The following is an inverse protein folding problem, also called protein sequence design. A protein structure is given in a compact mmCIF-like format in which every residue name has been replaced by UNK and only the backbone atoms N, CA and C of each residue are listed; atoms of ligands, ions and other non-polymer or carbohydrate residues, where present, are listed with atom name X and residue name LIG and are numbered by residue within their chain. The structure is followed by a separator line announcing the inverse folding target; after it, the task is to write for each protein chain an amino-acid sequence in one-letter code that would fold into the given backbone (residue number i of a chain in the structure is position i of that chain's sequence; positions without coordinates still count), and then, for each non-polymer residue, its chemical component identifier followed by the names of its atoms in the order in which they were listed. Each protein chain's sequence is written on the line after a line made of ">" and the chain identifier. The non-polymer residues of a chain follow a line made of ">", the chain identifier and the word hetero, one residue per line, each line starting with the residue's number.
data_IF_268507409692
#
_entry.id   IF_268507409692
#
_cell.length_a   1.000
_cell.length_b   1.000
_cell.length_c   1.000
_cell.angle_alpha   90.00
_cell.angle_beta   90.00
_cell.angle_gamma   90.00
#
_symmetry.space_group_name_H-M   'P 1'
#
loop_
_entity.id
_entity.type
_entity.pdbx_description
1 polymer ?
#
# COMPACT_ATOMS: atom_id res chain seq x y z
N UNK A 1 22.14 -50.95 36.78
CA UNK A 1 20.67 -50.44 36.04
C UNK A 1 20.89 -49.70 37.30
N UNK A 2 20.75 -48.38 36.62
CA UNK A 2 20.68 -46.79 36.57
C UNK A 2 20.24 -46.37 35.84
N UNK A 3 18.97 -46.11 35.96
CA UNK A 3 18.30 -45.05 34.95
C UNK A 3 18.22 -43.52 35.87
N UNK A 4 18.80 -42.67 34.95
CA UNK A 4 18.51 -41.29 35.47
C UNK A 4 17.15 -40.93 34.58
N UNK A 5 16.20 -40.83 35.44
CA UNK A 5 14.80 -39.93 35.45
C UNK A 5 15.39 -38.49 34.88
N UNK A 6 15.68 -38.00 33.65
CA UNK A 6 15.94 -36.51 33.19
C UNK A 6 14.64 -35.89 33.60
N UNK A 7 14.75 -34.97 34.26
CA UNK A 7 13.69 -33.89 34.85
C UNK A 7 13.32 -33.08 33.51
N UNK A 8 12.25 -33.19 33.08
CA UNK A 8 11.71 -32.13 31.92
C UNK A 8 11.57 -30.48 32.12
N UNK A 9 12.63 -30.12 30.97
CA UNK A 9 12.18 -29.08 30.22
C UNK A 9 11.91 -27.92 31.03
N UNK A 10 12.38 -26.90 31.76
CA UNK A 10 12.67 -25.52 31.46
C UNK A 10 12.30 -24.81 30.46
N UNK A 11 11.58 -24.44 29.32
CA UNK A 11 12.06 -24.05 28.15
C UNK A 11 12.67 -22.44 28.07
N UNK A 12 13.36 -22.41 28.55
CA UNK A 12 13.95 -21.03 28.20
C UNK A 12 13.78 -20.60 26.60
N UNK A 13 12.63 -19.90 27.09
CA UNK A 13 12.22 -18.73 25.59
C UNK A 13 13.44 -17.82 24.95
N UNK A 14 14.69 -18.51 25.09
CA UNK A 14 15.98 -17.53 24.00
C UNK A 14 15.19 -16.70 23.12
N UNK A 15 14.55 -15.89 22.37
CA UNK A 15 14.02 -14.83 21.77
C UNK A 15 15.25 -15.52 20.30
N UNK A 16 15.22 -15.94 19.40
CA UNK A 16 16.06 -16.44 18.33
C UNK A 16 16.70 -15.08 18.02
N UNK A 17 18.21 -15.07 18.17
CA UNK A 17 18.98 -14.81 16.92
C UNK A 17 18.46 -13.61 15.78
N UNK A 18 18.28 -12.34 15.98
CA UNK A 18 17.87 -11.94 14.57
C UNK A 18 15.79 -11.09 14.99
N UNK A 19 15.28 -11.81 15.70
CA UNK A 19 13.72 -11.42 15.94
C UNK A 19 13.78 -9.94 16.67
N UNK A 20 14.41 -9.31 17.17
CA UNK A 20 15.04 -8.38 17.48
C UNK A 20 15.03 -6.89 15.91
N UNK A 21 15.67 -7.44 15.45
CA UNK A 21 16.16 -6.88 14.33
C UNK A 21 14.89 -6.86 13.22
N UNK A 22 13.88 -8.00 13.42
CA UNK A 22 12.92 -8.32 12.50
C UNK A 22 11.69 -7.32 12.99
N UNK A 23 11.72 -7.50 14.62
CA UNK A 23 10.85 -6.39 14.58
C UNK A 23 10.86 -5.25 14.58
N UNK A 24 12.54 -4.84 14.72
CA UNK A 24 12.45 -3.47 14.61
C UNK A 24 12.47 -2.53 13.23
N UNK A 25 12.55 -4.18 11.97
CA UNK A 25 12.25 -3.76 10.63
C UNK A 25 10.43 -3.73 10.41
N UNK A 26 9.67 -4.43 11.18
CA UNK A 26 8.38 -4.18 11.31
C UNK A 26 8.03 -2.65 11.38
N UNK A 27 8.21 -2.54 12.73
CA UNK A 27 8.09 -1.31 13.35
C UNK A 27 8.54 -0.06 12.48
N UNK A 28 9.58 -0.12 11.58
CA UNK A 28 10.07 0.98 11.01
C UNK A 28 8.46 0.67 9.87
N UNK A 29 8.78 -0.11 9.45
CA UNK A 29 7.65 -0.35 8.06
C UNK A 29 6.22 0.23 8.42
N UNK A 30 6.06 -0.12 10.02
CA UNK A 30 4.75 0.36 10.26
C UNK A 30 4.57 2.13 10.25
N UNK A 31 6.20 2.58 10.56
CA UNK A 31 5.99 4.11 11.10
C UNK A 31 6.26 4.42 9.71
N UNK A 32 6.79 3.69 8.77
CA UNK A 32 6.80 4.64 7.35
C UNK A 32 5.30 4.12 6.48
N UNK A 33 5.14 3.49 6.32
CA UNK A 33 3.71 3.33 5.25
C UNK A 33 2.60 3.76 6.47
N UNK A 34 2.52 3.93 7.63
CA UNK A 34 1.87 4.85 8.29
C UNK A 34 1.52 6.14 7.80
N UNK A 35 3.09 6.99 7.98
CA UNK A 35 3.10 8.17 7.27
C UNK A 35 2.82 8.41 5.85
N UNK A 36 3.00 7.44 5.12
CA UNK A 36 2.94 7.83 3.67
C UNK A 36 1.15 7.20 3.38
N UNK A 37 0.58 6.83 4.94
CA UNK A 37 -1.10 7.11 4.25
C UNK A 37 -2.10 7.76 4.74
N UNK A 38 -1.41 8.74 5.62
CA UNK A 38 -2.37 9.54 6.82
C UNK A 38 -3.18 10.46 6.35
N UNK A 39 -2.70 10.90 4.86
CA UNK A 39 -3.92 11.85 4.22
C UNK A 39 -5.24 11.53 4.09
N UNK A 40 -5.71 10.17 3.62
CA UNK A 40 -6.77 9.83 3.39
C UNK A 40 -8.04 10.41 4.51
N UNK A 41 -7.13 10.32 5.46
CA UNK A 41 -8.09 10.63 6.95
C UNK A 41 -8.44 11.85 7.55
N UNK A 42 -7.61 12.74 6.29
CA UNK A 42 -7.77 14.14 7.31
C UNK A 42 -8.43 15.33 5.77
N UNK A 43 -8.08 14.06 4.42
CA UNK A 43 -8.49 14.97 3.26
C UNK A 43 -9.28 16.21 3.24
N UNK A 44 -10.82 16.04 3.71
CA UNK A 44 -11.54 17.04 4.23
C UNK A 44 -11.17 18.39 4.74
N UNK A 45 -10.36 17.75 5.95
CA UNK A 45 -10.01 19.15 6.64
C UNK A 45 -8.66 19.84 6.01
N UNK A 46 -7.83 18.88 5.17
CA UNK A 46 -6.56 19.77 4.35
C UNK A 46 -7.42 20.88 2.94
N UNK A 47 -8.43 20.13 2.73
CA UNK A 47 -9.09 20.92 1.50
C UNK A 47 -10.05 22.03 2.17
N UNK A 48 -10.13 22.24 3.12
CA UNK A 48 -10.85 23.35 3.99
C UNK A 48 -9.83 24.04 4.67
N UNK A 49 -8.60 23.90 5.01
CA UNK A 49 -7.95 24.73 5.51
C UNK A 49 -7.28 25.09 4.46
N UNK A 50 -6.99 25.03 3.06
CA UNK A 50 -6.47 25.34 2.13
C UNK A 50 -7.59 25.94 1.15
N UNK A 51 -8.33 26.47 1.47
CA UNK A 51 -9.99 26.59 0.67
C UNK A 51 -9.85 26.38 -1.13
N UNK A 52 -9.71 24.77 -0.80
CA UNK A 52 -10.01 24.34 -2.13
C UNK A 52 -11.17 23.07 -2.35
N UNK A 53 -11.75 23.22 -3.62
CA UNK A 53 -12.96 22.38 -3.52
C UNK A 53 -12.52 21.22 -3.54
N UNK A 54 -13.53 20.17 -3.69
CA UNK A 54 -13.23 18.43 -3.43
C UNK A 54 -13.10 17.70 -4.74
N UNK A 55 -13.11 18.53 -6.08
CA UNK A 55 -12.38 17.99 -7.05
C UNK A 55 -10.38 17.78 -6.95
N UNK A 56 -9.71 18.82 -6.09
CA UNK A 56 -8.63 19.14 -5.93
C UNK A 56 -8.17 17.98 -4.93
N UNK A 57 -9.36 17.41 -4.27
CA UNK A 57 -8.63 15.91 -3.86
C UNK A 57 -7.85 14.66 -4.92
N UNK A 58 -8.14 14.79 -5.72
CA UNK A 58 -7.50 13.93 -7.03
C UNK A 58 -6.47 14.22 -7.01
N UNK A 59 -5.99 15.46 -7.46
CA UNK A 59 -4.72 16.13 -7.42
C UNK A 59 -3.61 15.76 -6.19
N UNK A 60 -4.26 16.42 -5.25
CA UNK A 60 -3.95 16.04 -3.71
C UNK A 60 -3.03 14.45 -3.83
N UNK A 61 -4.30 14.06 -3.57
CA UNK A 61 -4.23 12.64 -3.74
C UNK A 61 -2.91 11.79 -4.72
N UNK A 62 -3.09 12.61 -5.88
CA UNK A 62 -1.99 11.66 -6.87
C UNK A 62 -1.09 12.29 -7.10
N UNK A 63 -0.42 13.32 -6.00
CA UNK A 63 0.99 13.64 -5.97
C UNK A 63 1.70 13.03 -5.26
N UNK A 64 1.13 12.35 -3.88
CA UNK A 64 1.48 11.10 -3.05
C UNK A 64 1.39 9.94 -3.80
N UNK A 65 0.95 9.34 -4.15
CA UNK A 65 0.51 7.70 -5.07
C UNK A 65 1.43 8.06 -6.02
N UNK A 66 1.99 9.34 -6.82
CA UNK A 66 2.76 9.08 -7.86
C UNK A 66 4.35 8.92 -7.25
N UNK A 67 4.56 9.42 -6.16
CA UNK A 67 5.78 9.44 -5.64
C UNK A 67 5.77 7.97 -4.93
N UNK A 68 5.25 7.13 -4.23
CA UNK A 68 5.09 5.83 -4.16
C UNK A 68 5.21 4.89 -4.89
N UNK A 69 4.83 5.19 -6.33
CA UNK A 69 4.82 4.40 -7.38
C UNK A 69 6.40 4.48 -7.97
N UNK A 70 7.25 4.93 -7.30
CA UNK A 70 8.75 5.46 -7.81
C UNK A 70 9.75 4.10 -7.49
N UNK A 71 9.08 3.18 -6.45
CA UNK A 71 9.93 2.25 -6.01
C UNK A 71 10.64 1.30 -7.35
N UNK A 72 10.60 0.97 -8.33
CA UNK A 72 11.33 0.51 -9.48
C UNK A 72 12.48 1.52 -9.48
N UNK A 73 12.48 2.94 -9.47
CA UNK A 73 13.80 4.05 -9.64
C UNK A 73 14.59 3.76 -8.32
N UNK A 74 13.44 4.03 -7.00
CA UNK A 74 14.34 3.89 -5.80
C UNK A 74 15.21 2.71 -5.79
N UNK A 75 14.72 1.56 -6.25
CA UNK A 75 15.08 -0.07 -5.86
C UNK A 75 16.87 0.10 -6.28
N UNK A 76 16.28 0.99 -8.02
CA UNK A 76 17.81 0.83 -8.68
C UNK A 76 19.02 1.56 -8.25
N UNK A 77 18.30 2.67 -7.62
CA UNK A 77 19.24 3.67 -6.59
C UNK A 77 19.71 3.29 -5.50
N UNK A 78 19.22 2.63 -4.92
CA UNK A 78 19.38 1.91 -3.54
C UNK A 78 20.28 0.71 -3.88
N UNK A 79 20.17 -0.38 -4.61
CA UNK A 79 21.24 -1.31 -5.04
C UNK A 79 23.01 -0.47 -4.96
N UNK A 80 22.73 0.99 -5.59
CA UNK A 80 23.98 1.17 -5.61
C UNK A 80 24.92 1.90 -4.34
N UNK A 81 23.60 2.60 -3.74
CA UNK A 81 24.21 3.29 -2.29
C UNK A 81 24.78 2.86 -1.21
N UNK A 82 22.96 1.52 -1.04
CA UNK A 82 23.41 0.54 0.15
C UNK A 82 22.03 0.69 0.94
N UNK A 83 21.59 -0.52 1.41
CA UNK A 83 20.03 -0.45 2.32
C UNK A 83 20.00 0.10 3.32
N UNK A 84 20.67 0.28 4.43
CA UNK A 84 20.70 0.97 5.52
C UNK A 84 20.14 2.33 5.56
N UNK A 85 20.84 2.77 4.49
CA UNK A 85 20.35 4.69 3.72
C UNK A 85 19.02 4.86 3.29
N UNK A 86 19.03 4.09 2.79
CA UNK A 86 17.68 4.25 2.03
C UNK A 86 16.43 4.11 3.22
N UNK A 87 16.50 2.83 3.96
CA UNK A 87 15.67 2.62 4.96
C UNK A 87 15.71 4.16 5.68
N UNK A 88 16.71 4.58 6.23
CA UNK A 88 16.50 5.50 7.14
C UNK A 88 16.03 7.03 6.27
N UNK A 89 16.07 7.58 5.23
CA UNK A 89 15.58 8.30 3.92
C UNK A 89 14.32 8.15 4.37
N UNK A 90 13.76 7.15 3.99
CA UNK A 90 12.46 6.66 3.65
C UNK A 90 11.75 6.74 5.29
N UNK A 91 12.11 6.72 6.05
CA UNK A 91 11.02 6.77 7.18
C UNK A 91 11.07 8.29 7.86
N UNK A 92 12.92 8.44 7.90
CA UNK A 92 13.05 10.05 7.97
C UNK A 92 11.93 11.24 7.11
N UNK A 93 12.29 10.45 5.86
CA UNK A 93 11.71 11.51 4.91
C UNK A 93 9.83 11.82 4.75
N UNK A 94 9.03 10.32 4.82
CA UNK A 94 7.82 10.46 4.97
C UNK A 94 7.41 10.97 6.83
N UNK A 95 8.19 10.78 7.85
CA UNK A 95 7.98 11.25 8.90
C UNK A 95 7.41 12.86 9.04
N UNK A 96 8.64 13.03 8.42
CA UNK A 96 9.38 14.92 8.47
C UNK A 96 8.06 15.47 7.36
N UNK A 97 8.49 14.75 6.46
CA UNK A 97 7.20 15.17 5.30
C UNK A 97 5.70 15.54 6.23
N UNK A 98 5.03 14.72 6.55
CA UNK A 98 3.65 14.56 7.39
C UNK A 98 3.73 15.55 8.25
N UNK A 99 5.22 16.39 8.97
CA UNK A 99 4.93 17.22 9.98
C UNK A 99 4.89 18.56 9.11
N UNK A 100 5.44 18.44 8.00
CA UNK A 100 5.80 19.69 7.10
C UNK A 100 4.23 20.40 6.78
N UNK A 101 3.30 19.17 6.37
CA UNK A 101 1.93 19.43 5.75
C UNK A 101 1.50 19.67 6.94
N UNK A 102 1.47 20.03 8.07
CA UNK A 102 0.66 20.98 8.89
C UNK A 102 1.14 22.29 8.85
N UNK A 103 2.04 22.31 8.70
CA UNK A 103 2.56 23.44 8.27
C UNK A 103 2.36 24.68 6.99
N UNK A 104 1.69 24.09 5.78
CA UNK A 104 1.94 24.05 5.14
C UNK A 104 0.24 25.04 4.26
N UNK A 105 0.61 26.38 3.92
CA UNK A 105 -0.73 27.19 3.96
C UNK A 105 -1.06 27.43 2.57
N UNK A 106 -0.23 27.12 1.44
CA UNK A 106 -0.48 27.24 0.03
C UNK A 106 -0.36 25.90 -0.58
N UNK A 107 -1.22 25.72 -1.41
CA UNK A 107 -1.44 24.85 -2.41
C UNK A 107 -0.13 24.39 -3.02
N UNK A 108 1.10 24.98 -4.22
CA UNK A 108 1.62 24.96 -4.68
C UNK A 108 3.04 24.50 -3.97
N UNK A 109 2.86 24.53 -2.89
CA UNK A 109 3.92 24.01 -1.64
C UNK A 109 3.56 22.45 -1.24
N UNK A 110 2.16 22.33 -1.30
CA UNK A 110 1.59 21.23 -0.69
C UNK A 110 2.37 19.65 -1.64
N UNK A 111 1.81 20.50 -2.79
CA UNK A 111 2.26 18.98 -4.26
C UNK A 111 3.82 18.19 -3.64
N UNK A 112 4.95 19.38 -3.80
CA UNK A 112 5.78 18.86 -3.83
C UNK A 112 6.67 17.83 -1.89
N UNK A 113 6.12 18.51 -1.24
CA UNK A 113 6.25 17.68 -0.15
C UNK A 113 5.40 16.48 0.12
N UNK A 114 4.22 16.30 -0.49
CA UNK A 114 3.36 15.00 -0.59
C UNK A 114 4.29 14.07 -1.91
N UNK A 115 4.34 14.73 -2.49
CA UNK A 115 5.13 13.68 -3.89
C UNK A 115 6.95 13.60 -3.23
N UNK A 116 7.71 14.52 -2.00
CA UNK A 116 8.59 14.01 -1.64
C UNK A 116 8.06 12.58 -0.71
N UNK A 117 7.09 12.75 0.25
CA UNK A 117 6.64 12.20 1.22
C UNK A 117 6.70 10.17 0.38
N UNK A 118 5.80 10.31 -0.62
CA UNK A 118 5.58 9.04 -1.74
C UNK A 118 6.85 8.65 -2.16
N UNK A 119 7.66 9.67 -2.44
CA UNK A 119 9.18 9.29 -2.72
C UNK A 119 9.64 8.29 -1.96
N UNK A 120 9.93 9.11 -0.51
CA UNK A 120 10.28 8.80 0.82
C UNK A 120 10.00 7.20 1.07
N UNK A 121 8.81 7.06 0.93
CA UNK A 121 8.20 5.63 1.11
C UNK A 121 8.20 4.54 -0.05
N UNK A 122 8.70 5.05 -1.45
CA UNK A 122 9.14 4.20 -2.46
C UNK A 122 10.70 3.74 -2.37
N UNK A 123 11.30 5.06 -1.68
CA UNK A 123 13.31 4.23 -1.01
C UNK A 123 12.97 3.44 0.02
N UNK A 124 12.11 3.33 0.64
CA UNK A 124 12.29 2.71 2.31
C UNK A 124 12.35 1.09 1.45
N UNK A 125 10.76 0.55 0.68
CA UNK A 125 10.28 -0.47 0.29
C UNK A 125 11.48 -1.98 0.05
N UNK A 126 12.00 -1.38 -1.58
CA UNK A 126 13.31 -2.22 -1.90
C UNK A 126 14.38 -2.84 -1.06
N UNK A 127 14.59 -2.15 0.14
CA UNK A 127 15.54 -2.56 0.98
C UNK A 127 15.67 -2.97 2.57
N UNK A 128 14.07 -2.59 2.96
CA UNK A 128 13.52 -3.24 4.12
C UNK A 128 13.15 -4.70 3.76
N UNK A 129 12.34 -4.85 2.42
CA UNK A 129 11.97 -6.37 1.86
C UNK A 129 13.28 -7.03 1.46
N UNK A 130 14.35 -6.78 1.34
CA UNK A 130 15.58 -6.99 0.94
C UNK A 130 16.17 -7.45 2.59
N UNK A 131 16.21 -6.66 3.38
CA UNK A 131 16.76 -6.69 4.97
C UNK A 131 15.55 -7.93 5.69
N UNK A 132 14.47 -8.14 5.46
CA UNK A 132 13.60 -9.17 5.83
C UNK A 132 13.77 -10.72 5.56
N UNK A 133 14.27 -9.87 4.11
CA UNK A 133 15.02 -11.55 3.45
C UNK A 133 15.85 -12.23 4.19
N UNK A 134 16.74 -11.26 4.39
CA UNK A 134 18.03 -11.65 4.79
C UNK A 134 18.34 -12.48 6.43
N UNK A 135 17.18 -11.79 6.74
CA UNK A 135 16.66 -12.48 8.93
C UNK A 135 15.98 -13.93 8.69
N UNK A 136 15.31 -14.04 7.20
CA UNK A 136 14.81 -15.42 6.98
C UNK A 136 15.52 -16.50 6.83
N UNK A 137 16.64 -16.64 7.79
CA UNK A 137 17.78 -18.22 7.26
C UNK A 137 16.55 -19.25 7.13
N UNK A 138 15.54 -19.93 8.44
CA UNK A 138 14.89 -20.80 7.94
C UNK A 138 13.08 -21.04 8.24
N UNK A 139 12.78 -19.87 8.32
CA UNK A 139 11.21 -19.48 8.62
C UNK A 139 10.92 -18.31 7.50
N UNK A 140 11.06 -18.54 6.03
CA UNK A 140 10.91 -17.24 5.38
C UNK A 140 9.40 -16.57 4.76
N UNK A 141 8.43 -17.70 4.99
CA UNK A 141 7.24 -17.20 5.05
C UNK A 141 6.52 -16.33 6.09
N UNK A 142 7.12 -16.95 7.43
CA UNK A 142 6.86 -16.39 8.79
C UNK A 142 7.55 -14.48 8.99
N UNK A 143 8.98 -14.63 8.73
CA UNK A 143 9.73 -13.51 8.99
C UNK A 143 9.25 -12.31 7.91
N UNK A 144 8.76 -12.77 6.38
CA UNK A 144 8.18 -11.90 5.48
C UNK A 144 6.45 -11.49 6.01
N UNK A 145 5.67 -12.53 6.39
CA UNK A 145 4.87 -11.94 6.82
C UNK A 145 4.49 -11.25 8.17
N UNK A 146 5.14 -11.77 9.45
CA UNK A 146 5.40 -9.84 9.94
C UNK A 146 6.06 -9.11 9.33
N UNK A 147 6.52 -9.11 8.59
CA UNK A 147 7.36 -7.43 8.19
C UNK A 147 6.74 -6.98 7.63
N UNK A 148 5.41 -7.85 6.57
CA UNK A 148 4.81 -6.98 6.01
C UNK A 148 3.21 -6.61 6.94
N UNK A 149 2.86 -7.38 7.73
CA UNK A 149 1.58 -6.76 8.99
C UNK A 149 1.82 -5.84 9.24
N UNK A 150 3.31 -5.25 9.31
CA UNK A 150 3.74 -3.67 10.16
C UNK A 150 3.27 -3.04 9.08
N UNK A 151 3.94 -2.96 8.12
CA UNK A 151 3.49 -1.88 6.93
C UNK A 151 1.94 -1.83 6.73
N UNK A 152 1.22 -3.09 6.47
CA UNK A 152 -0.34 -2.65 6.41
C UNK A 152 -1.22 -2.23 7.31
N UNK A 153 -0.91 -2.63 8.37
CA UNK A 153 -1.34 -1.94 9.75
C UNK A 153 -0.76 -0.41 9.83
N UNK A 154 0.48 -0.04 9.38
CA UNK A 154 0.40 1.49 9.39
C UNK A 154 -0.52 1.91 8.66
N UNK A 155 -0.42 1.70 7.34
CA UNK A 155 -1.40 2.08 6.19
C UNK A 155 -2.82 1.94 6.73
N UNK A 156 -3.14 0.98 7.40
CA UNK A 156 -4.77 1.03 7.57
C UNK A 156 -4.72 1.57 8.99
N UNK A 157 -4.02 1.87 9.99
CA UNK A 157 -4.34 2.80 11.33
C UNK A 157 -4.33 4.01 11.21
N UNK A 158 -3.14 4.90 10.40
CA UNK A 158 -2.94 6.04 9.94
C UNK A 158 -3.60 7.28 9.34
N UNK A 159 -4.52 7.49 8.82
CA UNK A 159 -5.66 8.02 8.51
C UNK A 159 -6.49 8.70 9.93
N UNK A 160 -6.97 7.15 10.45
CA UNK A 160 -7.61 7.07 11.90
C UNK A 160 -6.54 7.70 12.65
N UNK A 161 -5.64 7.85 13.04
CA UNK A 161 -4.55 8.62 14.24
C UNK A 161 -4.50 10.00 13.47
N UNK A 162 -4.55 9.92 12.30
CA UNK A 162 -4.35 11.22 11.96
C UNK A 162 -5.52 12.61 11.92
N UNK A 163 -6.95 11.79 11.89
CA UNK A 163 -7.74 12.09 11.94
C UNK A 163 -8.08 12.77 13.11
N UNK A 164 -7.30 12.01 14.19
CA UNK A 164 -8.04 12.41 16.23
C UNK A 164 -6.43 13.06 15.96
N UNK A 165 -5.68 13.38 15.44
CA UNK A 165 -5.00 14.82 15.56
C UNK A 165 -5.04 15.70 15.59
N UNK A 166 -6.17 15.95 13.89
CA UNK A 166 -6.59 16.82 13.36
C UNK A 166 -7.66 17.45 14.37
N UNK A 167 -8.65 16.24 14.74
CA UNK A 167 -9.64 16.76 15.30
C UNK A 167 -9.76 17.71 16.40
N UNK A 168 -8.59 17.42 17.66
CA UNK A 168 -8.22 17.77 18.57
C UNK A 168 -7.41 18.68 18.81
N UNK A 169 -6.34 18.81 17.82
CA UNK A 169 -4.90 19.97 18.01
C UNK A 169 -4.94 20.93 16.79
N UNK A 170 -6.15 20.53 15.41
CA UNK A 170 -5.95 20.98 14.04
C UNK A 170 -4.76 20.40 13.38
N UNK A 171 -4.83 20.58 12.22
CA UNK A 171 -3.65 20.65 10.82
C UNK A 171 -2.66 20.48 11.49
N UNK A 172 -2.47 21.67 12.02
CA UNK A 172 -0.65 22.31 12.34
C UNK A 172 0.32 21.18 13.02
N UNK A 173 -0.95 20.48 14.11
CA UNK A 173 -0.20 19.29 15.22
C UNK A 173 0.01 18.02 14.26
N UNK A 174 -0.20 17.88 12.93
CA UNK A 174 0.55 16.94 12.28
C UNK A 174 1.91 16.32 12.68
N UNK A 175 2.60 16.77 13.45
CA UNK A 175 4.37 17.23 13.96
C UNK A 175 4.22 15.75 15.01
N UNK A 176 2.80 15.54 15.69
CA UNK A 176 2.78 14.37 16.70
C UNK A 176 2.89 13.20 16.03
N UNK A 177 2.54 13.16 14.98
CA UNK A 177 2.71 11.56 14.00
C UNK A 177 4.03 11.08 14.02
N UNK A 178 5.09 12.47 13.94
CA UNK A 178 6.77 12.50 13.75
C UNK A 178 7.29 11.54 15.25
N UNK A 179 6.59 12.01 16.19
CA UNK A 179 7.35 11.89 17.78
C UNK A 179 7.65 10.19 17.80
N UNK A 180 6.44 9.58 17.18
CA UNK A 180 7.06 7.86 17.36
C UNK A 180 8.61 7.85 16.60
N UNK A 181 7.99 8.50 15.34
CA UNK A 181 9.61 8.12 14.50
C UNK A 181 10.92 8.91 15.19
N UNK A 182 10.73 9.69 16.16
CA UNK A 182 11.81 10.45 16.48
C UNK A 182 12.12 9.77 17.52
N UNK A 183 11.22 9.31 18.34
CA UNK A 183 12.12 8.62 19.83
C UNK A 183 12.50 6.96 19.24
N UNK A 184 12.14 6.40 18.44
CA UNK A 184 12.68 5.12 17.94
C UNK A 184 13.63 4.96 16.73
N UNK A 185 12.82 5.65 16.00
CA UNK A 185 14.29 5.25 15.02
C UNK A 185 15.90 5.50 15.17
N UNK A 186 16.09 5.77 16.38
CA UNK A 186 17.57 6.12 16.06
C UNK A 186 18.34 5.26 16.68
N UNK A 187 16.95 4.57 18.10
CA UNK A 187 17.61 3.41 18.40
C UNK A 187 17.74 1.63 17.53
N UNK A 188 16.57 1.57 16.55
CA UNK A 188 16.40 0.46 15.31
C UNK A 188 17.14 0.73 14.76
N UNK A 189 17.98 1.85 14.19
CA UNK A 189 18.94 2.07 13.23
C UNK A 189 20.19 1.00 13.65
N UNK A 190 20.46 1.21 14.85
CA UNK A 190 21.67 0.51 15.49
C UNK A 190 21.91 -0.80 15.30
N UNK A 191 20.34 -1.61 15.31
CA UNK A 191 19.77 -3.20 15.12
C UNK A 191 20.12 -3.38 14.29
N UNK A 192 19.44 -2.77 12.95
CA UNK A 192 19.69 -3.20 11.77
C UNK A 192 21.02 -3.61 11.09
N UNK A 193 21.10 -4.53 9.98
CA UNK A 193 22.23 -5.47 9.64
C UNK A 193 22.55 -4.41 8.48
N UNK A 194 23.74 -4.24 8.63
CA UNK A 194 24.24 -3.64 7.67
C UNK A 194 24.22 -4.08 6.21
N UNK A 195 23.62 -3.72 4.97
CA UNK A 195 23.86 -4.21 3.64
C UNK A 195 24.53 -3.70 2.33
N UNK A 196 25.39 -4.38 2.01
CA UNK A 196 26.60 -4.14 0.77
C UNK A 196 25.41 -3.59 -0.11
N UNK A 197 26.16 -2.59 -1.06
CA UNK A 197 25.87 -2.78 -2.16
C UNK A 197 25.85 -3.79 -3.33
N UNK A 198 24.52 -4.52 -3.69
CA UNK A 198 24.30 -5.66 -4.68
C UNK A 198 24.79 -4.92 -6.36
N UNK A 199 25.73 -5.13 -7.24
CA UNK A 199 25.86 -4.66 -8.45
C UNK A 199 26.03 -5.93 -8.97
N UNK A 200 24.55 -6.86 -9.69
CA UNK A 200 24.01 -7.39 -10.37
C UNK A 200 23.60 -6.77 -11.91
N UNK A 201 24.15 -7.47 -12.67
CA UNK A 201 23.73 -7.01 -13.86
C UNK A 201 22.81 -8.03 -14.43
N UNK A 202 21.37 -7.28 -14.51
CA UNK A 202 20.18 -8.18 -15.28
C UNK A 202 20.43 -8.43 -16.33
N UNK A 203 20.42 -9.85 -16.77
CA UNK A 203 20.39 -10.07 -17.82
C UNK A 203 18.91 -9.41 -19.38
N UNK A 204 19.20 -8.85 -20.54
CA UNK A 204 18.28 -8.48 -21.44
C UNK A 204 17.34 -9.15 -21.59
N UNK A 205 16.39 -8.07 -21.89
CA UNK A 205 14.46 -8.42 -21.34
C UNK A 205 14.44 -8.37 -22.60
N UNK A 206 13.49 -9.48 -23.13
CA UNK A 206 13.13 -10.06 -24.69
C UNK A 206 11.30 -9.28 -24.60
N UNK A 207 11.73 -7.93 -24.58
CA UNK A 207 10.33 -7.09 -24.81
C UNK A 207 9.12 -7.51 -25.36
N UNK A 208 9.45 -7.74 -26.96
CA UNK A 208 8.98 -8.44 -27.91
C UNK A 208 7.80 -9.55 -27.44
N UNK A 209 8.27 -10.66 -26.47
CA UNK A 209 7.30 -11.61 -25.76
C UNK A 209 7.01 -11.60 -24.86
N UNK A 210 7.31 -10.28 -24.06
CA UNK A 210 6.37 -10.27 -22.78
C UNK A 210 5.66 -8.87 -22.63
N UNK A 211 5.25 -8.01 -23.88
CA UNK A 211 4.78 -6.23 -24.17
C UNK A 211 3.07 -6.88 -23.88
N UNK A 212 2.40 -8.14 -24.65
CA UNK A 212 1.54 -8.45 -24.64
C UNK A 212 1.14 -8.66 -22.61
N UNK A 213 1.32 -9.71 -22.04
CA UNK A 213 0.67 -9.96 -21.25
C UNK A 213 1.14 -9.01 -19.67
N UNK A 214 2.41 -8.55 -19.85
CA UNK A 214 2.70 -7.02 -19.18
C UNK A 214 1.72 -5.91 -19.32
N UNK A 215 1.37 -5.82 -20.54
CA UNK A 215 0.47 -4.31 -20.49
C UNK A 215 -0.86 -4.87 -19.97
N UNK A 216 -1.88 -6.19 -20.26
CA UNK A 216 -2.86 -6.49 -19.50
C UNK A 216 -2.95 -6.31 -18.10
N UNK A 217 -1.47 -6.81 -17.88
CA UNK A 217 -1.39 -6.81 -16.27
C UNK A 217 -1.18 -5.61 -15.88
N UNK A 218 -0.52 -4.74 -16.37
CA UNK A 218 -0.57 -3.12 -15.92
C UNK A 218 -1.93 -2.76 -16.18
N UNK A 219 -2.51 -2.96 -17.16
CA UNK A 219 -3.78 -2.58 -17.33
C UNK A 219 -5.21 -3.05 -15.97
N UNK A 220 -4.71 -4.52 -15.58
CA UNK A 220 -5.39 -4.48 -14.38
C UNK A 220 -5.04 -4.06 -13.48
N UNK A 221 -4.01 -3.66 -12.70
CA UNK A 221 -3.38 -3.29 -11.48
C UNK A 221 -3.68 -1.50 -11.78
N UNK A 222 -3.72 -1.10 -12.87
CA UNK A 222 -4.02 0.13 -12.79
C UNK A 222 -5.79 0.51 -12.48
N UNK A 223 -6.20 -0.10 -12.86
CA UNK A 223 -7.91 -0.05 -12.90
C UNK A 223 -8.08 -0.52 -11.42
N UNK A 224 -7.48 -1.85 -10.95
CA UNK A 224 -7.71 -1.88 -9.46
C UNK A 224 -7.46 -0.75 -8.54
N UNK A 225 -6.34 -0.58 -8.65
CA UNK A 225 -5.52 0.39 -8.31
C UNK A 225 -6.60 1.91 -8.05
N UNK A 226 -6.76 2.38 -9.22
CA UNK A 226 -7.52 4.15 -9.45
C UNK A 226 -8.55 3.14 -8.56
N UNK A 227 -9.80 2.45 -8.59
CA UNK A 227 -10.64 2.17 -7.94
C UNK A 227 -10.44 2.53 -6.42
N UNK A 228 -9.04 1.04 -5.75
CA UNK A 228 -8.85 1.93 -4.31
C UNK A 228 -8.07 2.96 -4.02
N UNK A 229 -7.79 4.09 -4.95
CA UNK A 229 -7.61 5.23 -4.77
C UNK A 229 -8.84 6.30 -5.01
N UNK A 230 -10.03 5.72 -5.58
CA UNK A 230 -10.95 6.72 -5.61
C UNK A 230 -11.88 6.54 -4.24
N UNK A 231 -12.16 5.39 -3.61
CA UNK A 231 -12.53 4.76 -2.70
C UNK A 231 -11.90 5.31 -1.51
N UNK A 232 -10.18 5.28 -1.22
CA UNK A 232 -9.76 6.13 -0.04
C UNK A 232 -9.41 7.33 0.14
N UNK A 233 -9.79 8.30 -1.63
CA UNK A 233 -9.69 9.74 -1.44
C UNK A 233 -11.64 10.44 -1.12
N UNK A 234 -12.54 9.88 -2.13
CA UNK A 234 -13.57 10.49 -2.19
C UNK A 234 -14.50 9.80 -0.44
N UNK A 235 -14.45 8.83 -0.56
CA UNK A 235 -15.15 8.21 0.90
C UNK A 235 -15.51 8.73 1.91
N UNK A 236 -14.45 9.48 2.61
CA UNK A 236 -13.96 10.46 4.12
C UNK A 236 -14.38 11.51 3.46
N UNK A 237 -14.22 12.25 2.29
CA UNK A 237 -15.21 13.33 1.88
C UNK A 237 -16.52 12.94 1.74
N UNK A 238 -17.10 12.29 0.96
CA UNK A 238 -18.45 11.58 0.88
C UNK A 238 -19.23 11.56 2.47
N UNK A 239 -18.84 11.38 3.06
CA UNK A 239 -19.17 10.92 4.86
C UNK A 239 -19.02 12.35 5.02
N UNK A 240 -18.16 12.82 5.05
CA UNK A 240 -18.10 14.20 5.86
C UNK A 240 -18.92 15.81 5.46
N UNK A 241 -19.05 15.63 4.04
CA UNK A 241 -20.67 16.08 3.29
C UNK A 241 -21.63 15.80 3.89
N UNK A 242 -21.83 14.76 3.98
CA UNK A 242 -23.46 14.09 4.25
C UNK A 242 -23.40 14.46 5.82
N UNK A 243 -22.62 15.06 6.85
CA UNK A 243 -22.54 15.34 8.21
C UNK A 243 -22.01 14.48 8.75
N UNK A 244 -21.38 13.72 8.45
CA UNK A 244 -20.39 12.61 9.11
C UNK A 244 -19.22 13.74 10.17
N UNK A 245 -18.42 12.83 10.86
CA UNK A 245 -17.20 13.51 11.80
C UNK A 245 -16.09 13.21 10.50
N UNK A 246 -14.86 13.87 10.52
CA UNK A 246 -13.54 13.67 9.91
C UNK A 246 -13.43 12.09 10.86
N UNK A 247 -13.18 12.11 11.90
CA UNK A 247 -13.16 10.58 12.58
C UNK A 247 -13.51 9.48 11.69
N UNK A 248 -14.87 9.50 12.02
CA UNK A 248 -16.05 8.75 11.13
C UNK A 248 -15.37 8.12 9.77
N UNK A 249 -15.22 9.17 8.79
CA UNK A 249 -14.73 9.15 7.19
C UNK A 249 -13.17 8.47 7.23
N UNK A 250 -12.65 8.79 8.40
CA UNK A 250 -11.20 8.04 8.42
C UNK A 250 -11.31 6.61 8.89
N UNK A 251 -12.19 6.52 9.67
CA UNK A 251 -12.35 4.99 10.41
C UNK A 251 -12.67 4.07 8.56
N UNK A 252 -13.78 4.56 8.03
CA UNK A 252 -14.09 3.95 6.92
C UNK A 252 -13.09 3.75 5.62
N UNK A 253 -12.04 4.29 6.06
CA UNK A 253 -10.73 3.87 5.57
C UNK A 253 -9.56 2.95 6.34
N UNK A 254 -9.53 3.04 7.35
CA UNK A 254 -9.31 1.86 8.42
C UNK A 254 -10.08 1.14 7.93
N UNK A 255 -10.71 0.81 7.89
CA UNK A 255 -11.74 -0.70 7.95
C UNK A 255 -11.24 -1.42 6.57
N UNK A 256 -11.25 -0.19 5.37
CA UNK A 256 -11.08 -1.33 4.23
C UNK A 256 -9.59 -1.54 4.31
N UNK A 257 -8.80 -0.65 4.51
CA UNK A 257 -7.36 -0.68 4.57
C UNK A 257 -6.67 -2.37 5.54
N UNK A 258 -7.15 -2.12 7.01
CA UNK A 258 -6.58 -3.12 7.78
C UNK A 258 -7.61 -4.40 7.55
N UNK A 259 -8.81 -4.14 7.38
CA UNK A 259 -9.98 -5.83 6.82
C UNK A 259 -8.95 -6.00 5.83
N UNK A 260 -8.16 -5.43 4.66
CA UNK A 260 -8.36 -5.78 3.66
C UNK A 260 -6.93 -6.36 4.06
N UNK A 261 -6.02 -6.73 5.02
CA UNK A 261 -4.83 -7.54 5.19
C UNK A 261 -4.99 -8.75 5.15
N UNK A 262 -6.25 -9.36 5.72
CA UNK A 262 -6.69 -11.12 5.59
C UNK A 262 -6.88 -11.52 4.48
N UNK A 263 -7.56 -10.01 2.79
CA UNK A 263 -7.52 -10.41 1.81
C UNK A 263 -5.58 -10.68 0.92
N UNK A 264 -4.79 -9.71 1.57
CA UNK A 264 -3.84 -10.06 1.47
C UNK A 264 -3.52 -11.71 1.40
N UNK A 265 -3.68 -12.25 2.87
CA UNK A 265 -3.19 -13.20 3.44
C UNK A 265 -3.62 -14.48 2.69
N UNK A 266 -5.26 -14.08 2.63
CA UNK A 266 -5.78 -15.14 2.21
C UNK A 266 -5.86 -15.40 0.54
N UNK A 267 -5.39 -14.32 -0.30
CA UNK A 267 -5.85 -14.37 -1.78
C UNK A 267 -4.51 -15.54 -2.34
N UNK A 268 -2.94 -15.39 -1.76
CA UNK A 268 -2.12 -16.17 -2.01
C UNK A 268 -2.33 -17.61 -1.52
N UNK A 269 -2.74 -18.07 -0.43
CA UNK A 269 -3.20 -19.50 -0.31
C UNK A 269 -4.39 -19.59 -0.72
N UNK A 270 -5.51 -18.67 -1.61
CA UNK A 270 -6.59 -19.18 -2.78
C UNK A 270 -5.88 -19.54 -3.68
N UNK A 271 -4.86 -18.73 -4.30
CA UNK A 271 -4.10 -19.24 -5.06
C UNK A 271 -3.21 -20.45 -5.10
N UNK A 272 -2.59 -20.90 -4.41
CA UNK A 272 -1.75 -22.02 -4.13
C UNK A 272 -2.71 -23.10 -4.27
N UNK A 273 -4.05 -23.18 -3.67
CA UNK A 273 -4.95 -24.03 -3.81
C UNK A 273 -5.62 -24.59 -4.45
N UNK A 274 -6.34 -23.04 -5.01
CA UNK A 274 -7.14 -23.10 -6.15
C UNK A 274 -7.42 -22.56 -7.44
N UNK A 275 -5.82 -22.30 -7.59
CA UNK A 275 -5.08 -21.40 -9.05
C UNK A 275 -5.53 -20.29 -8.66
N UNK A 276 -4.33 -19.71 -9.85
CA UNK A 276 -4.30 -18.22 -9.99
C UNK A 276 -5.93 -17.20 -10.39
N UNK A 277 -6.33 -18.34 -11.66
CA UNK A 277 -7.61 -18.34 -12.67
C UNK A 277 -9.24 -17.77 -11.06
N UNK A 278 -9.02 -18.63 -10.18
CA UNK A 278 -9.78 -17.96 -9.28
C UNK A 278 -9.81 -16.92 -8.64
N UNK A 279 -8.21 -16.64 -8.02
CA UNK A 279 -7.84 -16.01 -7.06
C UNK A 279 -8.23 -14.46 -7.90
N UNK A 280 -7.47 -14.47 -9.35
CA UNK A 280 -7.84 -13.36 -9.46
C UNK A 280 -9.20 -13.07 -10.17
N UNK A 281 -9.97 -13.72 -10.75
CA UNK A 281 -11.39 -13.21 -11.41
C UNK A 281 -12.44 -13.39 -10.07
N UNK A 282 -11.75 -14.42 -9.58
CA UNK A 282 -12.89 -14.41 -8.47
C UNK A 282 -12.85 -13.24 -7.18
N UNK A 283 -12.12 -12.85 -6.93
CA UNK A 283 -11.72 -11.59 -6.40
C UNK A 283 -12.02 -10.38 -7.10
N UNK A 284 -12.04 -10.25 -8.63
CA UNK A 284 -12.35 -9.06 -9.26
C UNK A 284 -13.92 -9.15 -9.33
N UNK A 285 -14.40 -10.46 -9.60
CA UNK A 285 -15.95 -10.52 -9.39
C UNK A 285 -16.81 -9.85 -8.19
N UNK A 286 -15.87 -10.47 -7.18
CA UNK A 286 -16.41 -10.09 -5.86
C UNK A 286 -16.38 -8.64 -5.52
N UNK A 287 -15.22 -7.83 -5.76
CA UNK A 287 -14.87 -6.58 -5.93
C UNK A 287 -16.31 -5.71 -6.87
N UNK A 288 -16.54 -6.31 -8.19
CA UNK A 288 -17.38 -5.68 -8.55
C UNK A 288 -18.90 -5.67 -7.71
N UNK A 289 -18.92 -6.73 -7.58
CA UNK A 289 -20.42 -6.84 -6.47
C UNK A 289 -20.75 -6.21 -4.98
N UNK A 290 -19.19 -5.91 -4.47
CA UNK A 290 -18.97 -4.87 -3.27
C UNK A 290 -19.29 -3.77 -3.39
N UNK A 291 -18.74 -3.68 -4.54
CA UNK A 291 -18.62 -1.99 -5.16
C UNK A 291 -20.23 -1.59 -5.24
N UNK A 292 -20.81 -2.39 -6.05
CA UNK A 292 -22.30 -1.75 -6.32
C UNK A 292 -22.79 -1.67 -5.25
N UNK A 293 -22.54 -2.91 -3.79
CA UNK A 293 -23.23 -2.77 -2.65
C UNK A 293 -22.79 -1.42 -1.55
N UNK A 294 -21.55 -1.25 -2.20
CA UNK A 294 -21.14 -0.10 -1.08
C UNK A 294 -21.96 1.04 -1.76
N UNK A 295 -22.30 1.03 -3.06
CA UNK A 295 -22.90 2.57 -3.57
C UNK A 295 -24.29 2.32 -2.88
N UNK A 296 -24.92 1.61 -3.16
CA UNK A 296 -26.20 1.36 -2.95
C UNK A 296 -26.43 1.43 -1.16
N UNK A 297 -25.45 1.22 -0.18
CA UNK A 297 -25.64 0.82 1.24
C UNK A 297 -25.88 2.12 1.68
N UNK A 298 -26.73 2.52 2.60
CA UNK A 298 -27.08 3.43 2.99
C UNK A 298 -26.81 3.08 4.97
N UNK A 299 -26.42 4.05 5.68
CA UNK A 299 -26.41 3.17 6.99
C UNK A 299 -25.23 2.27 7.63
N UNK A 300 -25.60 1.39 9.36
CA UNK A 300 -24.19 0.52 9.51
C UNK A 300 -23.73 -0.49 8.31
N UNK A 301 -24.37 -0.75 7.39
CA UNK A 301 -24.02 -1.99 6.48
C UNK A 301 -22.82 -1.51 5.96
N UNK A 302 -22.70 -0.16 5.65
CA UNK A 302 -21.59 0.10 4.99
C UNK A 302 -20.15 -0.35 5.50
N UNK A 303 -20.26 -0.73 6.66
CA UNK A 303 -18.73 -0.91 7.60
C UNK A 303 -18.50 -2.11 6.99
N UNK A 304 -19.46 -3.43 7.18
CA UNK A 304 -18.98 -4.53 6.45
C UNK A 304 -18.68 -4.97 4.95
N UNK A 305 -19.53 -4.39 4.33
CA UNK A 305 -19.34 -4.21 2.71
C UNK A 305 -17.98 -3.37 2.88
N UNK A 306 -17.30 -2.14 3.57
CA UNK A 306 -16.27 -2.31 3.14
C UNK A 306 -15.01 -2.89 3.74
N UNK A 307 -15.26 -3.68 5.00
CA UNK A 307 -14.45 -5.07 5.18
C UNK A 307 -14.34 -5.61 4.10
N UNK A 308 -15.25 -6.40 3.60
CA UNK A 308 -15.46 -7.64 2.43
C UNK A 308 -14.21 -6.69 0.84
N UNK A 309 -14.93 -5.81 0.96
CA UNK A 309 -14.51 -5.04 -0.26
C UNK A 309 -12.53 -4.93 -0.20
N UNK A 310 -12.64 -4.30 1.22
CA UNK A 310 -11.02 -4.55 1.66
C UNK A 310 -10.17 -5.82 1.35
N UNK A 311 -10.83 -7.11 2.14
CA UNK A 311 -10.42 -8.69 1.23
C UNK A 311 -10.56 -8.93 -0.03
N UNK A 312 -11.82 -8.22 -0.41
CA UNK A 312 -11.44 -8.48 -2.24
C UNK A 312 -10.42 -7.84 -3.02
N UNK A 313 -10.44 -6.46 -2.76
CA UNK A 313 -9.28 -5.74 -3.52
C UNK A 313 -7.69 -6.18 -3.23
N UNK A 314 -7.40 -6.79 -1.82
CA UNK A 314 -6.31 -7.48 -1.39
C UNK A 314 -5.50 -8.13 -1.86
N UNK A 315 -6.73 -9.04 -2.41
CA UNK A 315 -6.37 -10.75 -2.39
C UNK A 315 -5.86 -10.92 -3.68
N UNK A 316 -6.32 -10.07 -4.72
CA UNK A 316 -5.31 -9.96 -6.05
C UNK A 316 -4.47 -9.66 -6.21
N UNK A 317 -3.35 -8.91 -4.80
CA UNK A 317 -2.34 -8.35 -4.64
C UNK A 317 -1.36 -9.57 -5.30
N UNK A 318 -1.18 -10.41 -4.37
CA UNK A 318 0.35 -11.29 -4.03
C UNK A 318 0.23 -12.26 -5.62
N UNK A 319 -1.23 -12.43 -6.16
CA UNK A 319 -1.21 -13.18 -7.32
C UNK A 319 -0.56 -12.41 -8.63
N UNK A 320 -1.26 -10.68 -8.32
CA UNK A 320 -0.45 -10.12 -9.52
C UNK A 320 1.04 -9.86 -8.96
N UNK A 321 1.65 -9.79 -8.63
CA UNK A 321 2.93 -10.03 -8.16
C UNK A 321 3.87 -11.56 -8.75
N UNK A 322 3.02 -12.95 -8.51
CA UNK A 322 3.63 -13.88 -9.21
C UNK A 322 3.45 -13.82 -10.66
N UNK A 323 2.15 -13.41 -11.06
CA UNK A 323 2.22 -13.14 -12.69
C UNK A 323 3.07 -12.47 -13.28
N UNK A 324 3.47 -11.30 -12.45
CA UNK A 324 4.17 -10.35 -12.83
C UNK A 324 5.94 -11.14 -13.25
N UNK A 325 6.46 -12.06 -12.22
CA UNK A 325 7.22 -12.74 -11.83
C UNK A 325 7.25 -13.53 -13.19
N UNK A 326 6.35 -14.62 -13.79
CA UNK A 326 6.45 -15.77 -14.37
C UNK A 326 5.61 -14.66 -16.16
N UNK A 327 5.86 -13.99 -15.88
CA UNK A 327 6.09 -12.83 -17.61
C UNK A 327 7.65 -12.67 -17.69
N UNK A 328 7.73 -12.66 -16.63
CA UNK A 328 9.25 -11.82 -16.88
C UNK A 328 10.22 -13.19 -16.16
N UNK A 329 10.59 -14.22 -16.30
CA UNK A 329 10.92 -14.96 -15.39
C UNK A 329 12.69 -14.96 -15.43
N UNK A 330 13.22 -14.50 -16.64
CA UNK A 330 14.88 -14.32 -16.54
C UNK A 330 15.28 -12.69 -15.74
N UNK A 331 13.69 -11.64 -15.32
CA UNK A 331 13.92 -10.80 -14.51
C UNK A 331 12.37 -10.65 -13.50
N UNK A 332 12.64 -11.51 -12.18
CA UNK A 332 11.36 -11.86 -11.74
C UNK A 332 11.27 -10.47 -10.90
N UNK A 333 12.77 -9.56 -10.46
CA UNK A 333 12.43 -8.39 -9.64
C UNK A 333 11.83 -7.24 -10.72
N UNK A 334 11.92 -7.18 -11.83
CA UNK A 334 10.89 -6.32 -12.76
C UNK A 334 9.56 -6.42 -12.96
N UNK A 335 9.45 -7.78 -12.87
CA UNK A 335 7.91 -8.38 -13.23
C UNK A 335 7.41 -7.71 -11.79
N UNK A 336 7.84 -7.90 -10.60
CA UNK A 336 7.58 -7.47 -9.54
C UNK A 336 7.15 -6.08 -9.03
N UNK A 337 8.07 -5.45 -10.35
CA UNK A 337 7.98 -3.61 -10.07
C UNK A 337 7.19 -3.36 -11.08
N UNK A 338 7.03 -4.09 -12.28
CA UNK A 338 5.73 -3.78 -12.76
C UNK A 338 4.69 -4.05 -12.76
N UNK A 339 4.31 -5.05 -11.76
CA UNK A 339 2.79 -4.98 -10.85
C UNK A 339 2.52 -4.57 -9.66
N UNK A 340 3.86 -3.69 -9.10
CA UNK A 340 4.17 -3.07 -8.01
C UNK A 340 4.03 -1.40 -8.01
N UNK A 341 4.71 -1.13 -9.25
CA UNK A 341 5.19 0.51 -9.32
C UNK A 341 4.52 1.23 -10.13
N UNK A 342 4.52 0.54 -11.65
CA UNK A 342 3.73 0.55 -12.80
C UNK A 342 2.53 1.34 -13.25
N UNK A 343 1.78 -0.50 -12.73
CA UNK A 343 0.30 -0.44 -12.47
C UNK A 343 -0.33 0.38 -11.71
N UNK A 344 0.46 0.74 -10.50
CA UNK A 344 0.08 1.89 -8.92
C UNK A 344 -0.02 3.34 -9.47
N UNK A 345 1.13 3.35 -10.24
CA UNK A 345 1.89 4.69 -10.81
C UNK A 345 0.79 5.51 -11.79
N UNK A 346 0.14 4.62 -12.70
CA UNK A 346 -1.06 4.54 -13.46
C UNK A 346 -2.28 4.95 -13.19
N UNK A 347 -2.35 4.17 -12.02
CA UNK A 347 -3.73 4.28 -11.44
C UNK A 347 -4.18 5.49 -10.49
N UNK A 348 -2.50 6.23 -10.57
CA UNK A 348 -2.77 7.51 -9.51
C UNK A 348 -2.86 8.31 -10.36
N UNK A 349 -2.19 8.25 -11.83
CA UNK A 349 -2.97 9.41 -12.95
C UNK A 349 -4.26 9.05 -13.56
N UNK A 350 -4.67 8.24 -13.75
CA UNK A 350 -6.03 8.04 -13.74
C UNK A 350 -7.35 8.66 -12.96
N UNK A 351 -6.34 8.76 -11.50
CA UNK A 351 -7.69 9.20 -10.27
C UNK A 351 -7.89 10.68 -10.57
N UNK A 352 -6.73 11.43 -11.20
CA UNK A 352 -7.24 13.01 -12.08
C UNK A 352 -8.14 12.74 -13.00
N UNK A 353 -8.70 12.03 -13.29
CA UNK A 353 -9.53 11.88 -14.55
C UNK A 353 -10.81 11.80 -13.17
N UNK A 354 -11.05 11.06 -12.26
CA UNK A 354 -11.89 10.48 -11.65
C UNK A 354 -12.18 11.80 -10.91
N UNK A 355 -11.48 13.17 -10.65
CA UNK A 355 -10.97 14.35 -10.10
C UNK A 355 -12.27 15.73 -11.02
N UNK A 356 -11.55 15.29 -12.60
CA UNK A 356 -12.73 15.71 -13.40
C UNK A 356 -13.80 15.30 -13.04
N UNK A 357 -14.71 14.49 -13.16
CA UNK A 357 -15.58 13.91 -13.38
C UNK A 357 -16.39 14.28 -12.59
N UNK A 358 -15.46 14.09 -10.72
CA UNK A 358 -16.38 14.93 -9.30
C UNK A 358 -16.34 16.38 -9.90
N UNK A 359 -15.82 17.21 -10.48
CA UNK A 359 -15.95 18.96 -10.68
C UNK A 359 -17.45 18.99 -11.23
N UNK A 360 -17.37 17.87 -12.86
CA UNK A 360 -19.06 18.02 -13.27
C UNK A 360 -19.95 17.26 -12.92
N UNK A 361 -20.20 16.29 -12.34
CA UNK A 361 -20.77 15.48 -11.83
C UNK A 361 -21.33 15.15 -9.94
N UNK A 362 -20.27 15.89 -9.11
CA UNK A 362 -20.28 15.79 -7.97
C UNK A 362 -19.83 14.25 -7.63
N UNK A 363 -19.70 14.14 -6.03
CA UNK A 363 -18.75 13.56 -5.51
C UNK A 363 -19.44 11.99 -5.82
N UNK A 364 -20.95 12.10 -5.19
CA UNK A 364 -21.60 11.16 -5.45
C UNK A 364 -21.97 10.11 -6.77
N UNK A 365 -22.48 11.43 -7.73
CA UNK A 365 -22.15 10.69 -8.93
C UNK A 365 -20.76 10.31 -9.70
N UNK A 366 -19.77 10.92 -9.38
CA UNK A 366 -18.64 10.86 -10.09
C UNK A 366 -18.38 8.92 -9.55
N UNK A 367 -18.48 8.66 -8.20
CA UNK A 367 -18.15 7.49 -7.40
C UNK A 367 -18.55 6.08 -8.47
N UNK A 368 -20.10 6.34 -9.42
CA UNK A 368 -20.88 5.60 -10.15
C UNK A 368 -19.85 4.73 -11.05
N UNK A 369 -18.84 5.51 -11.48
CA UNK A 369 -17.90 5.22 -12.60
C UNK A 369 -17.13 4.46 -11.74
N UNK A 370 -16.86 3.81 -10.33
CA UNK A 370 -16.16 2.82 -10.19
C UNK A 370 -16.99 1.31 -10.94
N UNK A 371 -18.37 1.18 -11.11
CA UNK A 371 -18.67 0.08 -11.90
C UNK A 371 -18.23 -0.40 -12.89
N UNK A 372 -18.19 0.95 -13.76
CA UNK A 372 -16.91 0.91 -15.15
C UNK A 372 -15.98 0.25 -15.00
N UNK A 373 -15.05 0.81 -13.72
CA UNK A 373 -13.83 0.97 -13.44
C UNK A 373 -13.71 -0.84 -12.70
N UNK A 374 -14.50 -1.54 -12.21
CA UNK A 374 -14.36 -2.35 -11.77
C UNK A 374 -14.89 -3.96 -13.32
N UNK A 375 -15.61 -3.27 -13.34
CA UNK A 375 -15.83 -4.41 -14.72
C UNK A 375 -14.88 -4.06 -15.98
N UNK A 376 -13.98 -3.21 -16.21
CA UNK A 376 -12.87 -3.22 -16.92
C UNK A 376 -11.45 -3.79 -16.28
N UNK A 377 -11.21 -3.45 -14.53
CA UNK A 377 -10.84 -4.33 -13.94
C UNK A 377 -11.16 -5.97 -14.05
N UNK A 378 -12.12 -6.21 -14.14
CA UNK A 378 -12.50 -7.95 -14.54
C UNK A 378 -12.39 -8.28 -15.83
N UNK A 379 -12.47 -7.54 -16.66
CA UNK A 379 -12.02 -7.86 -18.34
C UNK A 379 -10.20 -7.79 -18.04
N UNK A 380 -9.52 -7.53 -17.56
CA UNK A 380 -8.20 -7.02 -17.46
C UNK A 380 -7.81 -8.80 -16.92
N UNK A 381 -8.55 -9.20 -15.70
CA UNK A 381 -8.02 -10.08 -15.38
C UNK A 381 -8.16 -11.45 -15.89
N UNK A 382 -9.51 -11.47 -16.89
CA UNK A 382 -9.76 -12.45 -17.54
C UNK A 382 -8.66 -12.75 -18.82
N UNK A 383 -8.22 -11.41 -19.31
CA UNK A 383 -7.27 -11.87 -20.72
C UNK A 383 -5.99 -11.67 -20.16
N UNK A 384 -4.92 -11.45 -18.93
CA UNK A 384 -4.10 -11.72 -18.51
C UNK A 384 -3.65 -13.42 -18.57
N UNK A 385 -4.80 -13.58 -18.14
CA UNK A 385 -4.30 -14.81 -17.33
C UNK A 385 -4.76 -16.31 -19.20
N UNK A 386 -5.74 -15.74 -19.75
CA UNK A 386 -6.00 -15.65 -21.25
C UNK A 386 -4.52 -16.04 -22.47
N UNK A 387 -4.09 -15.34 -22.10
CA UNK A 387 -3.02 -14.86 -23.07
C UNK A 387 -1.57 -15.70 -22.35
N UNK A 388 -1.39 -15.46 -20.99
CA UNK A 388 -0.64 -16.83 -20.20
C UNK A 388 -0.40 -17.93 -20.39
N UNK A 389 -1.96 -18.49 -20.74
CA UNK A 389 -2.03 -20.22 -21.40
C UNK A 389 -1.49 -20.19 -22.95
N UNK A 390 -1.38 -19.08 -23.46
CA UNK A 390 -1.12 -19.05 -25.24
C UNK A 390 0.44 -19.30 -25.01
N UNK A 391 1.16 -18.93 -23.76
CA UNK A 391 2.88 -18.67 -24.05
C UNK A 391 3.74 -19.61 -22.94
N UNK A 392 3.02 -20.41 -22.81
CA UNK A 392 3.11 -21.58 -21.76
C UNK A 392 2.82 -23.04 -23.22
#
# INVERSE_FOLDING_TARGET
>A
MNTKVESPLFLHNRIPAGTGSLLGLSWLHFLNDGAANFLPGILPAVLLALHQNVAMAAAIMSALLIGQSMQPLMGWLADRQGGRTMILLGVAGTNIGVALVGWISQLWALFPVLFLIGLSNAAFHPQAMSGARTLARLRHGTVISVFMVGGELGRGLWPLLASLVVMHWGVASLWILALAALATVPFIVWVLPKQAPRHAMAPPIAWRRHWRPASLLVGYVSMRSLLLYSLITYLPILWYDRGGTLVGGAALVSVLLVVGVLGNLGGGMIADHFGRKLALVGSSSLVLLLVILCLLCSSWWIWPVLGLLGIAIYSAQPVTVLIGQDIFPENRGLGSGIALGVGNGLGALFLLVIGIAVTRFGVNSALWLLIAIAIISLFFATRVLAEMHITN
#
